data_IF_994007273140
#
_entry.id   IF_994007273140
#
_cell.length_a   1.000
_cell.length_b   1.000
_cell.length_c   1.000
_cell.angle_alpha   90.00
_cell.angle_beta   90.00
_cell.angle_gamma   90.00
#
_symmetry.space_group_name_H-M   'P 1'
#
loop_
_entity.id
_entity.type
_entity.pdbx_description
1 polymer ?
#
# COMPACT_ATOMS: atom_id res chain seq x y z
N UNK A 1 2.63 -15.41 14.49
CA UNK A 1 3.76 -15.46 14.16
C UNK A 1 5.20 -15.13 15.20
N UNK A 2 5.00 -14.68 15.85
CA UNK A 2 6.44 -14.58 17.21
C UNK A 2 6.68 -16.10 17.63
N UNK A 3 4.99 -16.56 17.85
CA UNK A 3 4.90 -18.07 18.43
C UNK A 3 5.83 -19.09 17.85
N UNK A 4 5.96 -18.58 16.70
CA UNK A 4 6.33 -19.90 15.31
C UNK A 4 7.83 -19.26 15.26
N UNK A 5 8.05 -18.54 16.03
CA UNK A 5 9.72 -18.00 15.58
C UNK A 5 10.11 -17.19 14.44
N UNK A 6 9.23 -16.55 13.93
CA UNK A 6 9.24 -15.59 12.91
C UNK A 6 9.46 -14.22 13.98
N UNK A 7 10.78 -13.36 13.24
CA UNK A 7 11.46 -12.33 14.19
C UNK A 7 10.54 -11.20 12.92
N UNK A 8 9.49 -10.29 13.60
CA UNK A 8 8.24 -10.05 12.81
C UNK A 8 8.94 -8.18 12.66
N UNK A 9 9.19 -7.80 11.89
CA UNK A 9 9.40 -6.13 11.14
C UNK A 9 8.38 -5.78 10.30
N UNK A 10 8.20 -4.05 11.06
CA UNK A 10 7.47 -3.46 10.66
C UNK A 10 8.43 -2.11 10.22
N UNK A 11 7.99 -1.72 9.38
CA UNK A 11 8.28 -0.09 8.72
C UNK A 11 7.57 0.66 8.77
N UNK A 12 8.05 2.07 9.62
CA UNK A 12 6.91 3.57 9.49
C UNK A 12 7.18 4.00 8.20
N UNK A 13 6.99 3.70 6.73
CA UNK A 13 7.32 4.45 5.89
C UNK A 13 8.15 5.72 5.68
N UNK A 14 8.68 6.03 4.44
CA UNK A 14 9.66 7.59 4.51
C UNK A 14 8.47 8.43 4.51
N UNK A 15 9.06 9.24 5.83
CA UNK A 15 7.60 10.39 6.01
C UNK A 15 6.99 9.79 7.35
N UNK A 16 6.68 8.90 6.98
CA UNK A 16 5.42 8.68 8.43
C UNK A 16 5.93 8.36 9.57
N UNK A 17 5.10 8.79 11.19
CA UNK A 17 5.55 8.33 11.98
C UNK A 17 6.87 9.56 12.46
N UNK A 18 7.19 10.26 11.75
CA UNK A 18 7.96 11.62 12.46
C UNK A 18 8.04 12.35 12.31
N UNK A 19 7.93 13.45 13.15
CA UNK A 19 6.89 14.68 13.44
C UNK A 19 8.15 15.62 13.10
N UNK A 20 9.29 15.09 13.28
CA UNK A 20 10.67 16.31 13.09
C UNK A 20 11.68 15.96 12.88
N UNK A 21 12.80 16.11 11.44
CA UNK A 21 13.89 15.66 10.99
C UNK A 21 14.79 17.12 11.45
N UNK A 22 15.49 16.72 12.62
CA UNK A 22 16.84 17.75 12.72
C UNK A 22 16.81 19.24 13.29
N UNK A 23 14.99 18.69 13.72
CA UNK A 23 14.47 20.15 14.02
C UNK A 23 13.56 20.55 13.28
N UNK A 24 13.51 20.39 12.18
CA UNK A 24 12.38 20.55 10.89
C UNK A 24 11.00 19.71 11.20
N UNK A 25 10.12 20.05 10.80
CA UNK A 25 8.70 19.49 10.61
C UNK A 25 9.08 18.51 9.54
N UNK A 26 8.62 17.17 10.17
CA UNK A 26 8.88 15.99 8.66
C UNK A 26 7.95 16.38 8.07
N UNK A 27 8.60 16.14 6.74
CA UNK A 27 7.31 16.92 5.39
C UNK A 27 6.08 15.35 4.94
N UNK A 28 5.48 15.63 4.49
CA UNK A 28 4.54 14.77 3.86
C UNK A 28 5.03 13.24 4.15
N UNK A 29 4.16 11.97 4.34
CA UNK A 29 5.33 10.67 3.85
C UNK A 29 4.92 10.58 2.08
N UNK A 30 5.76 9.65 1.76
CA UNK A 30 5.65 9.32 0.51
C UNK A 30 4.39 7.80 0.44
N UNK A 31 2.79 8.36 0.95
CA UNK A 31 1.37 7.39 0.87
C UNK A 31 1.60 6.66 -0.67
N UNK A 32 1.10 5.46 -0.74
CA UNK A 32 1.00 4.80 -1.85
C UNK A 32 1.87 5.42 -3.30
N UNK A 33 3.09 5.72 -2.55
CA UNK A 33 4.69 5.85 -3.84
C UNK A 33 5.32 4.67 -3.80
N UNK A 34 5.08 3.64 -4.56
CA UNK A 34 5.43 2.36 -4.22
C UNK A 34 7.01 2.05 -4.40
N UNK A 35 7.73 2.74 -5.09
CA UNK A 35 9.37 2.48 -4.73
C UNK A 35 10.14 2.44 -3.62
N UNK A 36 9.46 3.88 -3.05
CA UNK A 36 9.89 4.40 -1.41
C UNK A 36 9.23 3.57 -0.15
N UNK A 37 8.05 2.71 -0.70
CA UNK A 37 7.61 1.73 0.10
C UNK A 37 8.18 0.53 0.11
N UNK A 38 8.46 0.10 -1.13
CA UNK A 38 9.28 -1.17 -1.27
C UNK A 38 10.64 -1.08 -0.72
N UNK A 39 11.32 0.33 -0.78
CA UNK A 39 12.84 0.26 -0.19
C UNK A 39 12.81 0.25 1.27
N UNK A 40 11.20 0.55 1.96
CA UNK A 40 11.23 0.79 3.57
C UNK A 40 10.95 -0.27 4.22
N UNK A 41 10.22 -1.42 3.36
CA UNK A 41 10.10 -2.93 3.30
C UNK A 41 11.16 -3.70 3.37
N UNK A 42 11.91 -3.42 2.26
CA UNK A 42 13.48 -4.42 2.30
C UNK A 42 14.38 -3.67 3.11
N UNK A 43 14.80 -2.53 3.10
CA UNK A 43 15.47 -1.77 4.58
C UNK A 43 15.19 -2.27 5.49
N UNK A 44 13.76 -2.27 6.06
CA UNK A 44 13.78 -2.59 7.51
C UNK A 44 14.73 -4.17 7.74
N UNK A 45 13.89 -5.45 7.18
CA UNK A 45 14.84 -5.95 6.91
C UNK A 45 16.15 -6.44 6.98
N UNK A 46 16.63 -6.02 5.96
CA UNK A 46 18.47 -5.17 6.94
C UNK A 46 18.63 -4.51 7.95
N UNK A 47 17.86 -3.69 8.33
CA UNK A 47 17.81 -3.03 9.45
C UNK A 47 17.31 -4.05 10.73
N UNK A 48 16.80 -5.30 10.94
CA UNK A 48 16.73 -6.43 11.52
C UNK A 48 17.56 -7.28 11.98
N UNK A 49 18.60 -7.75 10.24
CA UNK A 49 19.54 -8.62 10.44
C UNK A 49 20.79 -8.07 10.87
N UNK A 50 21.09 -6.68 10.90
CA UNK A 50 21.78 -6.34 11.77
C UNK A 50 21.89 -6.06 13.51
N UNK A 51 20.60 -6.09 14.02
CA UNK A 51 20.36 -6.44 15.23
C UNK A 51 20.25 -7.96 15.77
N UNK A 52 21.81 -8.37 16.52
CA UNK A 52 22.14 -9.07 16.98
C UNK A 52 20.52 -9.81 17.57
N UNK A 53 20.38 -9.04 18.72
CA UNK A 53 19.30 -9.60 19.20
C UNK A 53 17.80 -9.89 18.84
N UNK A 54 17.51 -9.08 17.82
CA UNK A 54 16.43 -10.24 16.81
C UNK A 54 16.68 -11.10 16.08
N UNK A 55 17.96 -11.51 15.39
CA UNK A 55 18.05 -12.99 15.89
C UNK A 55 17.41 -13.50 14.26
N UNK A 56 17.04 -11.81 12.94
CA UNK A 56 16.69 -12.12 11.96
C UNK A 56 17.90 -13.45 10.96
N UNK A 57 16.85 -14.10 9.80
CA UNK A 57 17.32 -15.25 9.43
C UNK A 57 17.20 -15.12 8.21
N UNK A 58 18.07 -15.64 6.89
CA UNK A 58 18.12 -15.06 5.41
C UNK A 58 16.43 -14.71 4.90
N UNK A 59 15.88 -16.05 5.38
CA UNK A 59 14.27 -16.34 4.56
C UNK A 59 13.23 -15.39 4.79
N UNK A 60 12.52 -14.33 3.89
CA UNK A 60 11.77 -13.38 4.03
C UNK A 60 10.52 -13.79 3.37
N UNK A 61 9.50 -13.33 4.87
CA UNK A 61 8.05 -13.45 4.38
C UNK A 61 7.80 -12.31 4.29
N UNK A 62 6.87 -11.60 3.14
CA UNK A 62 6.43 -10.45 3.21
C UNK A 62 4.61 -10.76 3.28
N UNK A 63 4.71 -10.07 4.39
CA UNK A 63 3.10 -10.14 4.70
C UNK A 63 2.30 -8.81 4.88
N UNK A 64 1.33 -8.09 4.31
CA UNK A 64 0.95 -6.81 4.95
C UNK A 64 -0.87 -6.79 4.07
N UNK A 65 -1.50 -5.72 4.85
CA UNK A 65 -3.15 -5.09 4.13
C UNK A 65 -3.04 -4.25 3.73
N UNK A 66 -3.58 -4.23 2.30
CA UNK A 66 -4.27 -2.66 2.30
C UNK A 66 -3.52 -1.85 1.54
N UNK A 67 -2.77 -0.57 1.64
CA UNK A 67 -1.79 0.43 0.86
C UNK A 67 -0.23 -0.85 1.57
N UNK A 68 -0.41 -1.50 2.72
CA UNK A 68 0.78 -2.18 2.80
C UNK A 68 1.16 -3.68 2.01
N UNK A 69 -0.67 -3.89 1.33
CA UNK A 69 -0.27 -5.07 0.13
C UNK A 69 0.35 -4.66 -0.68
N UNK A 70 -0.22 -3.36 -1.24
CA UNK A 70 0.53 -2.43 -2.33
C UNK A 70 2.09 -2.73 -2.18
N UNK A 71 2.66 -2.09 -1.09
CA UNK A 71 4.01 -1.98 -0.58
C UNK A 71 4.72 -3.48 -0.46
N UNK A 72 4.31 -4.03 0.07
CA UNK A 72 4.91 -6.00 -0.15
C UNK A 72 4.83 -6.68 -1.67
N UNK A 73 4.03 -5.92 -2.77
CA UNK A 73 3.94 -6.16 -3.93
C UNK A 73 5.13 -5.59 -4.57
N UNK A 74 5.32 -4.17 -4.46
CA UNK A 74 6.33 -3.64 -5.55
C UNK A 74 7.86 -4.12 -4.79
N UNK A 75 7.76 -4.47 -3.16
CA UNK A 75 9.39 -4.56 -2.79
C UNK A 75 9.31 -6.59 -3.30
N UNK A 76 8.72 -7.32 -3.66
CA UNK A 76 8.67 -8.28 -4.42
C UNK A 76 9.35 -8.27 -5.36
N UNK A 77 8.52 -7.39 -6.46
CA UNK A 77 9.56 -6.85 -7.76
C UNK A 77 10.65 -5.88 -7.92
N UNK A 78 11.03 -5.34 -6.74
CA UNK A 78 12.10 -4.83 -6.86
C UNK A 78 13.31 -5.72 -6.17
N UNK A 79 13.19 -6.38 -5.11
CA UNK A 79 13.77 -7.19 -4.52
C UNK A 79 15.29 -7.79 -5.55
N UNK A 80 15.10 -8.34 -6.09
CA UNK A 80 16.16 -8.81 -7.63
C UNK A 80 17.20 -7.86 -7.63
N UNK A 81 16.82 -6.87 -7.90
CA UNK A 81 17.66 -5.22 -8.21
C UNK A 81 18.05 -4.33 -6.92
N UNK A 82 16.98 -4.33 -6.06
CA UNK A 82 17.26 -3.36 -5.13
C UNK A 82 18.26 -4.02 -3.68
N UNK A 83 17.78 -5.49 -3.46
CA UNK A 83 17.73 -6.06 -2.41
C UNK A 83 18.47 -7.55 -2.77
N UNK A 84 19.28 -8.08 -3.62
CA UNK A 84 19.56 -9.29 -4.01
C UNK A 84 20.51 -10.34 -3.10
N UNK A 85 20.35 -9.22 -2.28
CA UNK A 85 21.14 -10.54 -1.21
C UNK A 85 19.71 -11.42 0.22
N UNK A 86 18.71 -10.77 -0.21
CA UNK A 86 17.38 -11.19 0.56
C UNK A 86 16.69 -12.04 0.21
N UNK A 87 16.91 -13.14 0.86
CA UNK A 87 16.11 -14.36 0.00
C UNK A 87 14.53 -14.06 0.30
N UNK A 88 13.44 -13.76 -0.78
CA UNK A 88 12.29 -13.33 -0.60
C UNK A 88 11.51 -15.06 -0.56
N UNK A 89 11.52 -15.50 0.52
CA UNK A 89 10.75 -16.57 0.75
C UNK A 89 9.16 -17.32 -0.33
N UNK A 90 8.53 -16.15 0.40
CA UNK A 90 6.88 -16.13 0.08
C UNK A 90 6.59 -14.28 0.16
N UNK A 91 5.65 -13.98 -0.47
CA UNK A 91 4.82 -12.64 -0.81
C UNK A 91 3.49 -13.08 -0.47
N UNK A 92 2.75 -11.90 0.66
CA UNK A 92 1.67 -12.12 0.81
C UNK A 92 0.39 -10.67 1.12
N UNK A 93 -0.44 -10.83 0.25
CA UNK A 93 -1.63 -9.64 0.49
C UNK A 93 -2.40 -9.86 0.79
N UNK A 94 -3.68 -9.21 1.71
CA UNK A 94 -4.88 -8.70 1.75
C UNK A 94 -5.33 -7.79 1.53
N UNK A 95 -6.85 -7.80 0.59
CA UNK A 95 -7.27 -6.98 -0.04
C UNK A 95 -6.14 -5.65 -0.48
N UNK A 96 -4.76 -6.03 -1.12
CA UNK A 96 -3.99 -5.28 -1.91
C UNK A 96 -4.12 -3.90 -2.43
N UNK A 97 -4.20 -2.68 -2.20
CA UNK A 97 -3.90 -1.54 -2.97
C UNK A 97 -3.27 -1.43 -4.55
N UNK A 98 -3.69 -2.82 -5.05
CA UNK A 98 -3.07 -2.82 -6.23
C UNK A 98 -3.29 -2.30 -7.62
N UNK A 99 -4.30 -1.85 -7.85
CA UNK A 99 -4.44 -0.87 -8.74
C UNK A 99 -5.12 0.39 -8.45
N UNK A 100 -3.80 1.37 -8.34
CA UNK A 100 -4.48 2.72 -7.71
C UNK A 100 -5.11 3.66 -8.64
N UNK A 101 -5.45 2.99 -10.41
CA UNK A 101 -6.04 4.01 -11.22
C UNK A 101 -7.51 3.48 -11.01
N UNK A 102 -7.92 1.85 -10.64
CA UNK A 102 -8.89 1.75 -10.64
C UNK A 102 -9.54 2.17 -8.56
N UNK A 103 -8.69 1.95 -7.91
CA UNK A 103 -9.23 2.34 -6.93
C UNK A 103 -9.59 3.77 -6.43
N UNK A 104 -8.97 4.67 -6.89
CA UNK A 104 -9.14 6.33 -7.00
C UNK A 104 -10.36 6.47 -8.18
N UNK A 105 -10.62 5.58 -9.08
CA UNK A 105 -11.59 5.63 -10.43
C UNK A 105 -12.90 5.35 -9.45
N UNK A 106 -12.93 4.45 -8.47
CA UNK A 106 -13.87 3.68 -7.89
C UNK A 106 -14.64 4.87 -6.84
N UNK A 107 -13.91 5.78 -6.23
CA UNK A 107 -14.22 5.91 -4.89
C UNK A 107 -14.12 7.90 -5.22
N UNK A 108 -14.01 8.03 -6.21
CA UNK A 108 -13.87 9.52 -6.72
C UNK A 108 -15.12 10.89 -5.67
N UNK A 109 -16.00 10.08 -6.16
CA UNK A 109 -17.48 10.69 -5.46
C UNK A 109 -17.94 10.40 -4.00
N UNK A 110 -16.76 9.34 -2.90
CA UNK A 110 -17.11 8.72 -1.96
C UNK A 110 -16.36 9.47 -0.72
N UNK A 111 -16.25 8.95 0.53
CA UNK A 111 -15.66 9.49 1.67
C UNK A 111 -14.29 8.66 1.77
N UNK A 112 -14.21 7.91 1.12
CA UNK A 112 -13.36 6.69 0.42
C UNK A 112 -12.14 7.41 -0.13
N UNK A 113 -12.40 7.89 -1.35
CA UNK A 113 -11.30 8.68 -2.08
C UNK A 113 -11.06 9.86 -1.69
N UNK A 114 -11.85 10.78 -0.92
CA UNK A 114 -11.79 12.14 -0.27
C UNK A 114 -10.89 11.82 0.63
N UNK A 115 -10.56 10.33 1.96
CA UNK A 115 -9.37 10.31 2.41
C UNK A 115 -8.59 9.80 2.05
N UNK A 116 -8.43 9.06 0.97
CA UNK A 116 -7.22 7.90 0.49
C UNK A 116 -6.48 9.38 -0.33
N UNK A 117 -7.28 9.70 -1.06
CA UNK A 117 -7.24 11.30 -1.77
C UNK A 117 -6.27 12.54 -1.10
N UNK A 118 -6.61 12.15 -0.14
CA UNK A 118 -5.82 13.32 1.19
C UNK A 118 -4.77 13.06 1.20
N UNK A 119 -4.41 12.00 1.44
CA UNK A 119 -2.92 11.40 1.76
C UNK A 119 -2.03 11.45 0.41
N UNK A 120 -2.82 10.61 -0.46
CA UNK A 120 -2.15 10.38 -2.05
C UNK A 120 -1.80 11.33 -2.89
N UNK A 121 -2.03 12.43 -2.81
CA UNK A 121 -2.40 13.63 -4.06
C UNK A 121 -0.99 14.46 -3.22
N UNK A 122 -1.67 14.70 -2.50
CA UNK A 122 0.22 15.79 -1.57
C UNK A 122 1.30 14.65 -1.72
N UNK A 123 0.95 13.43 -1.32
CA UNK A 123 2.00 13.03 -1.48
C UNK A 123 3.13 12.81 -2.31
N UNK A 124 2.27 12.11 -3.49
CA UNK A 124 2.65 12.40 -5.07
C UNK A 124 3.24 13.74 -5.80
N UNK A 125 2.05 14.67 -5.15
CA UNK A 125 2.79 16.49 -5.53
C UNK A 125 4.00 16.35 -5.05
N UNK A 126 4.60 16.09 -4.11
CA UNK A 126 6.37 16.17 -3.26
C UNK A 126 6.60 14.94 -3.88
N UNK A 127 6.83 14.08 -4.02
CA UNK A 127 7.54 12.84 -4.79
C UNK A 127 7.65 13.12 -5.77
N UNK A 128 7.13 13.84 -6.84
CA UNK A 128 7.16 13.93 -7.90
C UNK A 128 7.13 15.33 -8.59
N UNK A 129 7.88 16.43 -7.76
CA UNK A 129 7.41 17.58 -7.95
C UNK A 129 8.31 18.55 -9.29
N UNK A 130 9.13 17.38 -9.86
CA UNK A 130 9.94 17.69 -10.80
C UNK A 130 9.43 17.26 -12.11
N UNK A 131 7.87 17.00 -12.05
CA UNK A 131 7.37 16.32 -13.23
C UNK A 131 6.42 17.48 -13.53
N UNK A 132 6.54 17.97 -14.89
CA UNK A 132 5.75 18.98 -15.00
C UNK A 132 3.83 18.90 -14.91
N UNK A 133 2.89 19.37 -14.48
CA UNK A 133 1.96 19.50 -14.40
C UNK A 133 1.52 18.93 -13.29
N UNK A 134 2.45 18.03 -12.69
CA UNK A 134 1.90 17.68 -10.92
C UNK A 134 1.89 18.82 -9.98
N UNK A 135 1.01 19.17 -9.50
CA UNK A 135 0.13 20.28 -9.13
C UNK A 135 -1.16 20.09 -8.55
N UNK A 136 -1.38 19.92 -6.93
CA UNK A 136 -2.87 20.07 -6.66
C UNK A 136 -3.71 20.34 -7.07
N UNK A 137 -3.45 21.88 -7.68
CA UNK A 137 -4.70 22.85 -8.55
C UNK A 137 -5.08 22.28 -9.57
N UNK A 138 -4.26 21.49 -10.12
CA UNK A 138 -4.65 20.44 -11.39
C UNK A 138 -5.78 19.49 -11.48
N UNK A 139 -5.81 18.80 -10.02
CA UNK A 139 -7.11 18.00 -10.12
C UNK A 139 -8.34 18.09 -8.58
N UNK A 140 -7.48 19.26 -7.80
CA UNK A 140 -8.40 18.97 -6.76
C UNK A 140 -9.29 20.59 -6.88
N UNK A 141 -10.20 20.61 -6.49
CA UNK A 141 -10.51 21.69 -5.87
C UNK A 141 -9.98 22.90 -4.50
N UNK A 142 -10.22 23.75 -4.73
CA UNK A 142 -9.49 24.96 -4.14
C UNK A 142 -10.07 24.44 -2.64
N UNK A 143 -11.41 23.79 -2.13
CA UNK A 143 -11.55 23.84 -1.02
C UNK A 143 -11.24 22.27 -0.08
N UNK A 144 -11.07 21.35 -1.51
CA UNK A 144 -9.89 20.19 -0.93
C UNK A 144 -8.85 20.38 -0.56
N UNK A 145 -8.12 21.52 -1.47
CA UNK A 145 -6.67 21.75 -1.28
C UNK A 145 -6.49 22.59 0.56
N UNK A 146 -6.92 23.23 0.90
CA UNK A 146 -7.19 23.84 1.66
C UNK A 146 -7.19 23.00 3.18
N UNK A 147 -8.21 21.87 2.94
CA UNK A 147 -8.79 20.82 3.91
C UNK A 147 -7.22 20.30 4.08
N UNK A 148 -6.81 19.74 2.87
CA UNK A 148 -5.70 18.62 2.68
C UNK A 148 -5.08 18.38 3.96
N UNK A 149 -4.12 19.47 4.51
CA UNK A 149 -2.74 19.64 5.45
C UNK A 149 -3.45 19.25 6.89
N UNK A 150 -4.67 19.58 6.99
CA UNK A 150 -6.07 19.11 8.23
C UNK A 150 -6.25 17.73 8.51
N UNK A 151 -6.12 17.12 7.49
CA UNK A 151 -6.91 15.56 6.95
C UNK A 151 -5.27 14.38 7.29
N UNK A 152 -4.26 15.03 6.31
CA UNK A 152 -3.10 14.44 6.76
C UNK A 152 -2.04 14.67 8.12
N UNK A 153 -2.92 15.73 8.96
CA UNK A 153 -1.91 15.66 10.25
C UNK A 153 -2.60 14.29 11.03
N UNK A 154 -3.76 13.55 10.30
CA UNK A 154 -4.85 12.41 11.44
C UNK A 154 -4.13 11.36 10.90
N UNK A 155 -4.01 10.34 11.71
CA UNK A 155 -3.97 8.93 11.35
C UNK A 155 -5.19 8.27 11.01
N UNK A 156 -4.74 7.56 9.66
CA UNK A 156 -6.01 7.03 8.81
C UNK A 156 -6.94 6.20 9.84
N UNK A 157 -6.24 5.12 10.78
CA UNK A 157 -7.15 4.38 11.74
C UNK A 157 -7.80 4.49 13.20
N UNK A 158 -6.53 5.54 13.70
CA UNK A 158 -7.02 5.88 15.17
C UNK A 158 -8.24 7.45 15.19
N UNK A 159 -8.05 8.01 13.86
CA UNK A 159 -8.90 9.47 13.78
C UNK A 159 -9.77 9.27 12.33
N UNK A 160 -10.57 8.33 12.37
CA UNK A 160 -11.04 7.61 10.72
C UNK A 160 -12.43 8.72 10.90
N UNK A 161 -12.89 8.86 12.22
CA UNK A 161 -14.10 9.33 12.22
C UNK A 161 -14.12 11.21 12.01
N UNK A 162 -12.96 11.54 12.72
CA UNK A 162 -12.65 13.18 12.18
C UNK A 162 -12.42 13.29 11.30
N UNK A 163 -11.42 12.21 10.44
CA UNK A 163 -11.01 12.59 9.24
C UNK A 163 -12.55 12.52 8.13
N UNK A 164 -13.46 11.91 8.40
CA UNK A 164 -14.58 11.70 7.89
C UNK A 164 -15.35 13.12 8.09
N UNK A 165 -15.76 13.62 9.22
CA UNK A 165 -16.34 14.76 9.65
C UNK A 165 -15.70 15.70 8.53
N UNK A 166 -14.37 16.36 8.25
CA UNK A 166 -13.94 17.09 7.73
C UNK A 166 -13.56 16.94 6.35
N UNK A 167 -13.86 15.27 5.82
CA UNK A 167 -13.54 14.84 4.69
C UNK A 167 -15.30 15.15 4.15
N UNK A 168 -16.57 14.37 4.76
CA UNK A 168 -17.90 14.53 4.24
C UNK A 168 -18.30 15.87 3.71
N UNK A 169 -17.95 16.97 3.96
CA UNK A 169 -18.47 18.52 2.77
C UNK A 169 -17.69 18.07 1.62
N UNK A 170 -16.96 17.60 1.14
CA UNK A 170 -15.85 17.76 0.57
C UNK A 170 -16.66 16.64 -0.61
N UNK A 171 -16.99 15.04 -0.21
CA UNK A 171 -17.54 14.35 -0.72
C UNK A 171 -18.32 15.04 -2.51
N UNK A 172 -18.56 14.79 -3.96
CA UNK A 172 -18.55 15.16 -4.88
C UNK A 172 -17.89 16.51 -5.48
N UNK A 173 -16.84 16.91 -4.42
CA UNK A 173 -16.40 18.38 -4.87
C UNK A 173 -14.83 18.31 -4.03
N UNK A 174 -14.65 17.43 -3.95
CA UNK A 174 -13.49 16.58 -3.53
C UNK A 174 -12.09 17.14 -5.28
N UNK A 175 -12.30 16.57 -6.34
CA UNK A 175 -11.55 16.98 -7.63
C UNK A 175 -12.43 17.61 -8.52
N UNK A 176 -11.44 18.37 -9.21
CA UNK A 176 -11.84 19.44 -10.16
C UNK A 176 -11.89 18.16 -11.95
N UNK A 177 -11.07 17.91 -11.96
CA UNK A 177 -10.60 17.18 -12.80
C UNK A 177 -10.68 15.19 -12.38
N UNK A 178 -11.04 14.45 -12.92
CA UNK A 178 -10.50 12.92 -12.83
C UNK A 178 -8.94 12.54 -12.88
N UNK A 179 -8.83 12.40 -12.12
CA UNK A 179 -6.77 12.00 -12.05
C UNK A 179 -6.46 10.65 -12.31
N UNK A 180 -7.70 9.89 -12.73
CA UNK A 180 -7.28 8.61 -13.26
C UNK A 180 -7.28 8.87 -14.69
N UNK A 181 -7.73 10.44 -15.73
CA UNK A 181 -8.17 10.35 -16.96
C UNK A 181 -7.49 11.55 -17.09
N UNK A 182 -6.80 12.37 -16.05
CA UNK A 182 -5.55 13.88 -16.24
C UNK A 182 -4.42 13.20 -16.32
N UNK A 183 -3.74 13.92 -17.28
CA UNK A 183 -1.75 13.91 -17.66
C UNK A 183 -1.16 14.91 -16.61
N UNK A 184 -0.12 14.65 -15.95
CA UNK A 184 0.20 12.89 -15.80
C UNK A 184 -0.09 12.54 -14.38
N UNK A 185 -1.20 12.73 -14.13
CA UNK A 185 -1.63 12.13 -12.93
C UNK A 185 -1.96 10.59 -13.30
N UNK A 186 -2.40 10.90 -14.70
CA UNK A 186 -2.73 9.02 -14.87
C UNK A 186 -1.77 8.10 -15.01
N UNK A 187 -1.06 8.77 -15.83
CA UNK A 187 1.02 7.88 -15.40
C UNK A 187 1.07 7.76 -14.44
N UNK A 188 1.11 8.69 -13.74
CA UNK A 188 1.23 8.25 -11.97
C UNK A 188 0.80 7.52 -11.27
N UNK A 189 -0.34 7.33 -11.33
CA UNK A 189 -1.35 6.43 -10.76
C UNK A 189 -1.12 4.95 -11.05
N UNK A 190 -1.16 5.13 -12.34
CA UNK A 190 -0.83 3.98 -13.28
C UNK A 190 0.67 3.19 -12.65
N UNK A 191 1.69 4.00 -12.68
CA UNK A 191 3.30 3.76 -12.67
C UNK A 191 3.61 3.32 -10.87
N UNK A 192 2.78 3.73 -10.43
CA UNK A 192 2.31 3.15 -9.11
C UNK A 192 1.42 2.08 -8.47
N UNK A 193 0.77 1.47 -9.74
CA UNK A 193 0.16 0.45 -9.48
C UNK A 193 0.93 -1.11 -9.91
N UNK A 194 0.94 -1.65 -9.26
CA UNK A 194 1.26 -3.24 -9.05
C UNK A 194 1.49 -4.14 -10.63
N UNK A 195 2.46 -5.19 -10.47
CA UNK A 195 2.08 -5.91 -11.92
C UNK A 195 2.80 -5.25 -13.13
N UNK A 196 3.80 -4.56 -12.75
CA UNK A 196 4.69 -3.92 -14.12
C UNK A 196 5.47 -5.55 -14.45
N UNK A 197 6.34 -6.02 -13.05
CA UNK A 197 7.22 -7.43 -13.66
C UNK A 197 6.64 -8.60 -12.62
N UNK A 198 6.64 -9.65 -13.00
CA UNK A 198 6.88 -11.20 -12.18
C UNK A 198 8.54 -10.92 -11.62
N UNK A 199 7.75 -11.67 -10.68
CA UNK A 199 8.80 -11.96 -9.43
C UNK A 199 8.90 -13.69 -8.89
N UNK A 200 9.91 -14.41 -8.44
CA UNK A 200 9.90 -15.88 -8.23
C UNK A 200 9.22 -16.26 -7.00
N UNK A 201 8.86 -15.41 -5.77
CA UNK A 201 8.44 -15.78 -4.55
C UNK A 201 6.62 -16.01 -4.86
N UNK A 202 6.41 -17.45 -4.71
CA UNK A 202 4.95 -17.83 -4.34
C UNK A 202 4.11 -16.16 -3.72
N UNK A 203 3.20 -15.99 -4.32
CA UNK A 203 2.42 -14.86 -4.27
C UNK A 203 0.69 -15.64 -3.29
N UNK A 204 0.55 -15.19 -2.26
CA UNK A 204 -0.53 -15.63 -1.52
C UNK A 204 -1.66 -14.41 -1.68
N UNK A 205 -2.49 -14.19 -1.90
CA UNK A 205 -3.72 -13.00 -2.09
C UNK A 205 -4.87 -13.16 -1.43
N UNK A 206 -5.35 -12.57 -0.70
CA UNK A 206 -6.86 -12.74 0.02
C UNK A 206 -7.45 -11.74 -0.17
N UNK A 207 -9.34 -11.89 -0.43
CA UNK A 207 -9.86 -10.88 -0.66
C UNK A 207 -11.39 -11.27 -0.34
N UNK A 208 -11.93 -9.92 0.98
CA UNK A 208 -13.24 -10.33 2.00
C UNK A 208 -14.42 -10.30 -0.03
N UNK A 209 -15.24 -10.86 0.67
CA UNK A 209 -16.57 -10.66 -0.47
C UNK A 209 -17.30 -9.74 0.11
N UNK A 210 -17.47 -8.46 1.16
CA UNK A 210 -18.03 -7.80 1.50
C UNK A 210 -16.80 -6.27 1.35
N UNK A 211 -15.71 -6.54 0.59
CA UNK A 211 -14.64 -5.28 0.62
C UNK A 211 -15.09 -4.09 -0.50
N UNK A 212 -15.77 -3.14 0.26
CA UNK A 212 -16.67 -2.08 -0.34
C UNK A 212 -15.31 -1.05 -0.69
N UNK A 213 -14.08 -1.03 -0.36
CA UNK A 213 -12.88 -0.03 -0.40
C UNK A 213 -12.05 -0.46 -1.85
N UNK A 214 -11.46 -2.09 -1.14
CA UNK A 214 -10.81 -2.81 -2.26
C UNK A 214 -12.28 -3.69 -3.33
N UNK A 215 -12.23 -3.58 -4.08
CA UNK A 215 -13.46 -4.32 -4.74
C UNK A 215 -12.87 -5.66 -5.29
N UNK A 216 -13.38 -6.84 -4.80
CA UNK A 216 -13.06 -8.14 -5.11
C UNK A 216 -12.97 -8.29 -7.23
N UNK A 217 -13.66 -7.73 -7.24
CA UNK A 217 -13.24 -7.16 -9.01
C UNK A 217 -11.89 -7.18 -9.67
N UNK A 218 -11.54 -5.86 -9.06
CA UNK A 218 -9.96 -5.54 -9.06
C UNK A 218 -9.42 -6.30 -8.59
N UNK A 219 -9.52 -7.04 -7.18
CA UNK A 219 -8.45 -7.88 -7.11
C UNK A 219 -8.17 -8.95 -7.65
N UNK A 220 -9.96 -9.42 -8.45
CA UNK A 220 -9.56 -11.07 -9.43
C UNK A 220 -8.58 -10.45 -10.67
N UNK A 221 -9.07 -9.32 -11.33
CA UNK A 221 -8.26 -8.85 -12.30
C UNK A 221 -6.80 -8.53 -12.21
N UNK A 222 -6.49 -8.21 -10.70
CA UNK A 222 -4.87 -8.38 -10.46
C UNK A 222 -4.34 -9.28 -10.32
N UNK A 223 -5.15 -10.63 -9.65
CA UNK A 223 -4.63 -11.83 -9.54
C UNK A 223 -4.71 -12.72 -10.69
N UNK A 224 -5.69 -12.21 -12.08
CA UNK A 224 -5.28 -12.38 -13.29
C UNK A 224 -3.95 -12.51 -14.13
N UNK A 225 -4.10 -11.21 -13.91
CA UNK A 225 -2.41 -10.55 -14.54
C UNK A 225 -1.33 -11.08 -13.73
N UNK A 226 -1.37 -10.97 -12.73
CA UNK A 226 -0.25 -11.64 -12.40
C UNK A 226 0.45 -13.10 -12.83
N UNK A 227 -0.46 -13.75 -12.94
CA UNK A 227 -0.72 -15.56 -13.23
C UNK A 227 -0.32 -15.19 -15.01
N UNK A 228 -0.96 -14.35 -15.78
CA UNK A 228 -0.04 -14.06 -17.10
C UNK A 228 0.98 -13.70 -16.57
N UNK A 229 1.34 -12.94 -16.28
CA UNK A 229 3.12 -13.02 -16.50
C UNK A 229 3.99 -13.43 -15.73
N UNK A 230 3.62 -14.88 -15.38
CA UNK A 230 4.23 -16.06 -14.82
C UNK A 230 4.11 -15.70 -13.15
N UNK A 231 3.59 -15.32 -12.17
CA UNK A 231 3.78 -15.17 -11.25
C UNK A 231 2.91 -16.66 -10.55
N UNK A 232 3.25 -17.49 -9.72
CA UNK A 232 2.90 -18.16 -9.19
C UNK A 232 1.32 -17.89 -8.01
N UNK A 233 0.38 -17.49 -8.18
CA UNK A 233 -0.35 -17.30 -7.29
C UNK A 233 -1.51 -18.26 -6.79
N UNK A 234 -1.68 -18.35 -5.41
CA UNK A 234 -2.44 -18.57 -4.41
C UNK A 234 -3.75 -17.52 -4.01
N UNK A 235 -4.68 -17.43 -4.76
CA UNK A 235 -5.90 -15.92 -4.67
C UNK A 235 -7.03 -17.39 -3.79
N UNK A 236 -7.47 -16.39 -2.65
CA UNK A 236 -8.53 -16.94 -1.44
C UNK A 236 -10.16 -15.61 -1.35
N UNK A 237 -11.08 -16.38 -1.40
CA UNK A 237 -12.11 -15.00 -1.28
C UNK A 237 -12.53 -15.71 0.63
N UNK A 238 -12.08 -14.47 1.04
CA UNK A 238 -13.68 -15.11 2.70
C UNK A 238 -14.65 -13.86 2.61
N UNK A 239 -15.63 -15.38 2.59
CA UNK A 239 -16.91 -14.77 2.33
C UNK A 239 -17.26 -13.82 3.67
N UNK A 240 -18.16 -12.74 3.81
CA UNK A 240 -18.52 -11.64 4.11
C UNK A 240 -17.29 -10.99 4.54
N UNK A 241 -16.57 -11.59 4.48
CA UNK A 241 -14.97 -10.26 5.40
C UNK A 241 -14.98 -9.15 4.82
N UNK A 242 -14.77 -8.50 4.77
CA UNK A 242 -14.74 -6.35 4.64
C UNK A 242 -12.77 -6.18 4.68
N UNK A 243 -13.26 -4.84 4.00
CA UNK A 243 -11.97 -4.21 4.15
C UNK A 243 -11.16 -4.46 5.35
N UNK A 244 -11.77 -4.04 6.48
CA UNK A 244 -11.47 -4.13 8.03
C UNK A 244 -11.05 -5.28 8.40
N UNK A 245 -11.36 -6.32 8.17
CA UNK A 245 -11.01 -7.61 8.87
C UNK A 245 -10.40 -8.79 8.13
N UNK A 246 -10.34 -8.62 6.68
CA UNK A 246 -9.68 -9.32 5.54
C UNK A 246 -8.07 -9.89 6.33
N UNK A 247 -7.50 -9.10 6.48
CA UNK A 247 -6.46 -9.53 7.07
C UNK A 247 -6.10 -10.06 8.49
N UNK A 248 -7.41 -10.54 8.97
CA UNK A 248 -6.87 -11.38 10.33
C UNK A 248 -7.77 -12.59 9.51
N UNK A 249 -9.04 -12.62 8.88
CA UNK A 249 -9.91 -13.57 8.72
C UNK A 249 -9.21 -14.73 7.55
N UNK A 250 -8.36 -13.88 7.01
CA UNK A 250 -7.32 -14.95 6.31
C UNK A 250 -5.85 -15.26 6.92
N UNK A 251 -5.74 -15.55 7.83
CA UNK A 251 -4.46 -15.92 8.05
C UNK A 251 -4.71 -17.47 8.43
N UNK A 252 -5.87 -18.24 9.06
CA UNK A 252 -6.04 -19.56 8.64
C UNK A 252 -5.22 -20.17 7.23
N UNK A 253 -5.91 -19.46 6.30
CA UNK A 253 -5.27 -19.99 4.77
C UNK A 253 -4.11 -19.43 4.48
N UNK A 254 -3.48 -18.25 4.75
CA UNK A 254 -2.20 -17.82 4.62
C UNK A 254 -1.25 -18.76 5.71
N UNK A 255 -1.85 -19.35 7.13
CA UNK A 255 -0.68 -20.21 8.01
C UNK A 255 -0.20 -21.52 7.26
N UNK A 256 -1.61 -22.27 5.86
CA UNK A 256 -1.23 -23.12 5.30
C UNK A 256 -0.50 -23.34 4.28
N UNK A 257 -0.56 -22.43 3.02
CA UNK A 257 0.46 -21.77 1.95
C UNK A 257 1.68 -20.86 2.01
N UNK A 258 1.73 -20.16 3.05
CA UNK A 258 3.02 -19.66 3.20
C UNK A 258 3.74 -20.43 3.92
N UNK A 259 5.09 -21.06 2.98
CA UNK A 259 6.09 -22.13 3.96
C UNK A 259 6.96 -20.94 5.21
N UNK A 260 6.08 -22.24 6.52
CA UNK A 260 6.78 -21.53 8.16
C UNK A 260 7.56 -22.74 8.26
N UNK A 261 8.61 -23.17 7.67
CA UNK A 261 10.11 -23.32 7.88
C UNK A 261 10.74 -22.75 9.01
N UNK A 262 9.98 -22.56 10.75
CA UNK A 262 10.96 -22.39 11.63
C UNK A 262 11.75 -23.40 11.38
N UNK A 263 13.02 -22.54 11.60
CA UNK A 263 14.15 -23.42 11.53
C UNK A 263 14.12 -24.22 12.53
N UNK A 264 14.63 -25.38 12.27
CA UNK A 264 15.19 -26.83 12.99
C UNK A 264 16.38 -26.36 13.64
#
# INVERSE_FOLDING_TARGET
MLDRGYTVVATDYLGMGIETVDGKQAGLGSYLVGDTAARSVLDSVRAAQQLEAAQAGDDVVLWRHSQGGQAVLFAAQEASSYAPELKIAAVAAAAPAADLTKLMGSHLDDISGVTIGSYAFPAFAKVYADVPGVALSSILTPAAIEKTPEMNSLCLLSSLTELHEIGQPLVGNFTLHDPTAVEPWATLLSDNSTGAKPFEAPLFVAQGSADELVLPADTAAFVSHEESIGVDVHAVTVDGASHGTIAYEALPELEQHVPINGGS
#
